data_IF_117407954019
#
_entry.id   IF_117407954019
#
_cell.length_a   1.000
_cell.length_b   1.000
_cell.length_c   1.000
_cell.angle_alpha   90.00
_cell.angle_beta   90.00
_cell.angle_gamma   90.00
#
_symmetry.space_group_name_H-M   'P 1'
#
loop_
_entity.id
_entity.type
_entity.pdbx_description
1 polymer ?
#
# COMPACT_ATOMS: atom_id res chain seq x y z
N UNK A 1 1.63 5.06 -7.24
CA UNK A 1 0.75 5.73 -6.55
C UNK A 1 0.50 7.00 -5.86
N UNK A 2 1.70 6.79 -4.89
CA UNK A 2 2.37 7.95 -3.86
C UNK A 2 2.76 8.87 -4.83
N UNK A 3 4.29 8.95 -5.56
CA UNK A 3 3.74 10.39 -6.68
C UNK A 3 3.03 10.98 -7.45
N UNK A 4 1.59 10.15 -8.11
CA UNK A 4 0.36 10.58 -8.58
C UNK A 4 -0.81 11.16 -7.40
N UNK A 5 -0.46 10.94 -6.16
CA UNK A 5 -1.08 11.68 -5.56
C UNK A 5 -0.72 12.69 -4.57
N UNK A 6 0.88 12.75 -4.55
CA UNK A 6 1.32 13.95 -4.12
C UNK A 6 1.45 15.23 -5.53
N UNK A 7 1.39 14.87 -6.62
CA UNK A 7 1.47 15.96 -7.79
C UNK A 7 -0.14 15.87 -8.08
N UNK A 8 -1.36 15.49 -7.66
CA UNK A 8 -2.46 16.16 -7.58
C UNK A 8 -2.22 16.86 -6.26
N UNK A 9 -1.51 17.24 -5.30
CA UNK A 9 -1.61 18.26 -4.21
C UNK A 9 -2.14 17.91 -3.31
N UNK A 10 -2.15 16.64 -3.08
CA UNK A 10 -2.49 15.83 -1.35
C UNK A 10 -1.60 15.39 -0.79
N UNK A 11 -1.15 15.74 0.41
CA UNK A 11 -0.58 15.43 1.25
C UNK A 11 -0.50 13.72 1.75
N UNK A 12 0.44 12.73 1.13
CA UNK A 12 0.73 10.98 1.94
C UNK A 12 1.08 11.65 3.64
N UNK A 13 0.23 10.91 4.15
CA UNK A 13 0.77 10.78 5.42
C UNK A 13 0.97 9.15 5.57
N UNK A 14 -0.05 8.27 5.08
CA UNK A 14 0.13 6.93 4.87
C UNK A 14 0.62 6.29 3.78
N UNK A 15 1.35 5.07 3.72
CA UNK A 15 1.31 3.88 2.53
C UNK A 15 1.21 2.84 2.79
N UNK A 16 0.27 2.02 2.51
CA UNK A 16 0.12 0.61 2.85
C UNK A 16 -0.48 -0.31 1.58
N UNK A 17 -0.34 -1.19 2.04
CA UNK A 17 -0.48 -2.46 1.29
C UNK A 17 -1.77 -3.45 1.34
N UNK A 18 -2.27 -4.26 0.26
CA UNK A 18 -3.49 -4.64 0.78
C UNK A 18 -3.38 -6.22 0.61
N UNK A 19 -3.79 -6.70 1.70
CA UNK A 19 -3.87 -7.46 1.92
C UNK A 19 -4.65 -8.94 2.52
N UNK A 20 -4.89 -10.08 1.77
CA UNK A 20 -6.24 -11.21 2.03
C UNK A 20 -5.96 -11.78 3.30
N UNK A 21 -4.99 -12.43 3.43
CA UNK A 21 -4.15 -13.01 4.45
C UNK A 21 -2.91 -13.03 4.90
N UNK A 22 -2.46 -12.79 6.28
CA UNK A 22 -1.37 -13.21 6.37
C UNK A 22 -1.11 -14.46 7.79
N UNK A 23 -0.66 -15.56 7.53
CA UNK A 23 -0.39 -16.74 8.82
C UNK A 23 0.86 -16.88 8.54
N UNK A 24 1.70 -16.37 9.67
CA UNK A 24 3.02 -16.43 10.08
C UNK A 24 3.62 -18.47 10.10
N UNK A 25 2.14 -19.22 10.06
CA UNK A 25 2.91 -20.55 10.32
C UNK A 25 2.76 -21.46 8.62
N UNK A 26 2.85 -20.61 8.03
CA UNK A 26 2.44 -21.33 6.27
C UNK A 26 3.67 -21.55 6.02
N UNK A 27 3.67 -23.03 5.55
CA UNK A 27 5.10 -23.57 4.93
C UNK A 27 4.61 -24.03 3.63
N UNK A 28 6.20 -23.94 2.70
CA UNK A 28 5.63 -25.02 1.23
C UNK A 28 5.39 -25.94 1.29
N UNK A 29 5.00 -27.23 2.27
CA UNK A 29 4.20 -28.08 2.06
C UNK A 29 2.87 -27.80 2.12
N UNK A 30 2.46 -27.03 3.20
CA UNK A 30 1.15 -26.17 3.54
C UNK A 30 0.67 -25.65 2.38
N UNK A 31 1.36 -24.88 1.54
CA UNK A 31 1.47 -24.11 0.53
C UNK A 31 0.92 -25.09 -1.27
N UNK A 32 2.30 -26.10 -1.17
CA UNK A 32 2.14 -26.79 -2.34
C UNK A 32 0.96 -27.37 -2.94
N UNK A 33 -0.71 -27.95 -2.54
CA UNK A 33 -1.51 -28.12 -3.79
C UNK A 33 -2.07 -26.66 -4.37
N UNK A 34 -2.09 -25.81 -3.49
CA UNK A 34 -2.52 -24.19 -4.12
C UNK A 34 -1.96 -24.06 -5.11
N UNK A 35 -0.26 -23.98 -4.56
CA UNK A 35 0.59 -23.41 -5.59
C UNK A 35 0.27 -24.30 -6.86
N UNK A 36 0.34 -25.64 -6.72
CA UNK A 36 0.37 -26.76 -8.32
C UNK A 36 -1.23 -25.90 -8.78
N UNK A 37 -2.31 -25.39 -8.12
CA UNK A 37 -3.67 -24.89 -8.70
C UNK A 37 -3.62 -23.71 -9.71
N UNK A 38 -2.60 -22.92 -9.16
CA UNK A 38 -1.95 -21.55 -9.76
C UNK A 38 -0.65 -21.26 -10.35
N UNK A 39 -0.09 -22.53 -10.90
CA UNK A 39 0.99 -22.56 -11.89
C UNK A 39 2.89 -21.81 -11.06
N UNK A 40 2.18 -21.99 -9.79
CA UNK A 40 3.67 -21.54 -8.81
C UNK A 40 4.16 -22.15 -7.58
N UNK A 41 5.10 -22.01 -7.37
CA UNK A 41 6.53 -22.46 -6.77
C UNK A 41 5.70 -22.31 -4.99
N UNK A 42 5.83 -23.68 -4.17
CA UNK A 42 5.62 -23.77 -3.09
C UNK A 42 6.46 -22.07 -2.63
N UNK A 43 7.43 -22.64 -2.46
CA UNK A 43 7.88 -21.25 -1.36
C UNK A 43 8.12 -20.20 -1.67
N UNK A 44 7.50 -19.84 -2.95
CA UNK A 44 6.94 -18.06 -3.54
C UNK A 44 5.32 -18.26 -2.83
N UNK A 45 4.37 -18.87 -3.35
CA UNK A 45 3.72 -18.64 -2.33
C UNK A 45 3.23 -18.93 -0.84
N UNK A 46 4.27 -19.49 -0.46
CA UNK A 46 4.32 -19.37 1.13
C UNK A 46 4.76 -17.50 1.47
N UNK A 47 6.15 -17.30 0.73
CA UNK A 47 6.29 -15.90 1.17
C UNK A 47 5.13 -15.02 1.27
N UNK A 48 4.33 -15.41 0.28
CA UNK A 48 3.43 -14.26 0.07
C UNK A 48 1.59 -13.92 1.38
N UNK A 49 2.13 -15.44 1.85
CA UNK A 49 1.12 -15.66 2.92
C UNK A 49 1.68 -15.51 4.58
N UNK A 50 3.08 -15.64 4.87
CA UNK A 50 3.79 -15.87 5.85
C UNK A 50 4.46 -14.73 6.50
N UNK A 51 3.85 -13.52 5.88
CA UNK A 51 4.30 -11.85 6.23
C UNK A 51 5.82 -11.67 5.68
N UNK A 52 7.01 -12.77 4.78
CA UNK A 52 7.97 -12.58 4.12
C UNK A 52 8.34 -11.74 3.85
N UNK A 53 7.34 -11.59 2.45
CA UNK A 53 7.09 -10.68 1.01
C UNK A 53 6.57 -9.05 1.88
N UNK A 54 5.46 -9.03 2.51
CA UNK A 54 5.13 -7.76 2.83
C UNK A 54 5.80 -7.60 3.31
N UNK A 55 6.86 -8.05 4.64
CA UNK A 55 7.99 -7.47 5.35
C UNK A 55 8.98 -6.57 4.56
N UNK A 56 9.41 -7.37 3.63
CA UNK A 56 10.31 -6.73 2.51
C UNK A 56 9.97 -5.66 1.49
N UNK A 57 8.67 -5.74 0.91
CA UNK A 57 7.73 -4.59 0.67
C UNK A 57 7.62 -3.36 1.34
N UNK A 58 7.14 -3.54 2.66
CA UNK A 58 6.95 -2.32 3.36
C UNK A 58 8.08 -1.84 3.74
N UNK A 59 9.64 -2.64 3.94
CA UNK A 59 10.64 -2.20 4.76
C UNK A 59 11.32 -1.41 3.01
N UNK A 60 11.04 -1.63 2.20
CA UNK A 60 11.17 -1.03 0.75
C UNK A 60 10.61 0.44 0.78
N UNK A 61 9.16 0.66 1.33
CA UNK A 61 8.28 1.55 0.62
C UNK A 61 8.68 2.69 2.05
N UNK A 62 8.95 2.00 2.98
CA UNK A 62 9.67 2.87 4.77
C UNK A 62 11.10 3.90 4.45
N UNK A 63 11.66 3.23 3.60
CA UNK A 63 12.21 3.85 2.54
C UNK A 63 12.60 4.72 2.05
N UNK A 64 11.66 4.78 1.42
CA UNK A 64 11.85 5.41 -0.40
C UNK A 64 10.40 6.50 0.24
N UNK A 65 10.04 6.51 1.16
CA UNK A 65 8.56 7.78 1.69
C UNK A 65 9.59 8.55 2.87
N UNK A 66 10.04 7.69 3.67
CA UNK A 66 10.45 8.25 5.08
C UNK A 66 9.80 8.18 6.42
N UNK A 67 8.69 6.95 5.61
CA UNK A 67 7.21 6.79 6.53
C UNK A 67 8.50 5.84 7.43
N UNK A 68 7.55 5.43 9.07
CA UNK A 68 8.23 4.62 10.35
C UNK A 68 6.82 3.53 9.83
N UNK A 69 7.46 2.59 10.85
CA UNK A 69 6.27 1.63 10.77
C UNK A 69 6.29 1.44 12.10
N UNK A 70 4.87 1.44 12.97
CA UNK A 70 4.69 1.93 14.34
C UNK A 70 5.26 0.66 15.50
N UNK A 71 5.44 -0.80 14.88
CA UNK A 71 6.49 -1.65 15.44
C UNK A 71 6.40 -2.57 14.38
N UNK A 72 7.70 -3.65 14.83
CA UNK A 72 7.77 -5.12 14.27
C UNK A 72 6.85 -5.61 14.02
N UNK A 73 6.85 -5.66 12.66
CA UNK A 73 5.42 -6.53 12.28
C UNK A 73 4.52 -5.77 11.32
N UNK A 74 3.91 -4.51 12.12
CA UNK A 74 3.52 -3.71 11.84
C UNK A 74 2.32 -3.83 12.37
N UNK A 75 1.14 -3.03 12.39
CA UNK A 75 -0.34 -3.14 13.39
C UNK A 75 -1.44 -4.54 12.18
N UNK A 76 -1.41 -4.06 10.88
CA UNK A 76 -2.51 -5.21 9.78
C UNK A 76 -3.89 -4.83 10.41
N UNK A 77 -4.31 -3.98 10.81
CA UNK A 77 -5.60 -4.01 11.20
C UNK A 77 -6.46 -4.39 10.29
N UNK A 78 -7.49 -5.30 10.72
CA UNK A 78 -8.75 -5.54 9.72
C UNK A 78 -9.70 -4.94 9.26
N UNK A 79 -10.12 -4.82 7.94
CA UNK A 79 -10.87 -4.03 7.16
C UNK A 79 -11.87 -4.85 5.66
N UNK A 80 -13.04 -4.19 6.32
CA UNK A 80 -13.63 -4.77 5.63
C UNK A 80 -13.74 -4.39 3.43
N UNK A 81 -13.59 -3.24 3.57
CA UNK A 81 -13.72 -2.15 2.16
C UNK A 81 -12.25 -1.06 2.35
N UNK A 82 -11.51 -1.19 1.36
CA UNK A 82 -10.19 -0.17 1.16
C UNK A 82 -10.59 0.93 1.48
N UNK A 83 -11.73 1.85 1.26
CA UNK A 83 -12.27 2.99 1.08
C UNK A 83 -12.19 3.37 2.58
N UNK A 84 -12.55 2.67 3.34
CA UNK A 84 -12.85 2.49 4.89
C UNK A 84 -11.07 2.81 5.90
N UNK A 85 -10.12 2.51 5.03
CA UNK A 85 -8.90 2.10 5.81
C UNK A 85 -8.77 3.43 6.67
N UNK A 86 -9.11 4.90 5.82
CA UNK A 86 -8.65 5.70 6.76
C UNK A 86 -9.38 5.89 7.98
N UNK A 87 -10.23 5.29 8.84
CA UNK A 87 -10.85 5.16 9.44
C UNK A 87 -10.20 4.51 10.67
N UNK A 88 -9.18 3.31 9.95
CA UNK A 88 -8.19 2.29 11.41
C UNK A 88 -7.16 3.49 11.87
N UNK A 89 -6.82 4.53 11.41
CA UNK A 89 -5.41 4.37 11.80
C UNK A 89 -5.88 6.05 12.44
N UNK A 90 -4.86 6.53 13.58
CA UNK A 90 -5.16 7.65 14.33
C UNK A 90 -4.36 8.78 13.26
N UNK A 91 -5.93 9.95 12.94
CA UNK A 91 -5.01 11.28 12.11
C UNK A 91 -3.99 11.76 12.76
N UNK A 92 -3.67 12.00 14.26
CA UNK A 92 -2.84 13.06 14.24
C UNK A 92 -1.45 12.17 14.55
N UNK A 93 -1.25 10.64 14.30
CA UNK A 93 0.02 10.03 14.32
C UNK A 93 0.35 10.08 12.88
N UNK A 94 -0.60 10.13 11.85
CA UNK A 94 -0.25 10.06 10.45
C UNK A 94 0.07 11.27 9.82
N UNK A 95 -0.54 12.10 10.42
CA UNK A 95 0.19 13.31 9.72
C UNK A 95 1.21 14.17 10.82
N UNK A 96 1.50 13.81 12.22
CA UNK A 96 2.82 14.09 12.91
C UNK A 96 4.36 13.21 12.36
N UNK A 97 4.07 12.02 11.87
CA UNK A 97 5.42 11.28 11.62
C UNK A 97 5.36 10.36 10.10
N UNK A 98 4.22 10.24 10.22
CA UNK A 98 3.94 9.11 8.67
C UNK A 98 3.74 8.00 8.99
N UNK A 99 3.02 6.65 8.04
CA UNK A 99 2.75 5.76 8.88
C UNK A 99 3.13 4.36 7.45
N UNK A 100 4.25 3.71 7.50
CA UNK A 100 4.11 2.50 6.62
C UNK A 100 3.12 1.72 7.37
N UNK A 101 2.14 0.72 6.99
CA UNK A 101 1.62 -0.01 7.04
C UNK A 101 1.01 -0.75 6.13
N UNK A 102 -0.14 -2.31 6.63
CA UNK A 102 -0.92 -3.03 5.97
C UNK A 102 -2.35 -2.78 6.12
N UNK A 103 -3.34 -2.99 5.98
CA UNK A 103 -5.05 -3.59 5.99
C UNK A 103 -5.05 -5.14 5.86
N UNK A 104 -5.76 -5.68 6.67
CA UNK A 104 -6.32 -7.43 6.19
C UNK A 104 -7.88 -7.30 5.66
N UNK A 105 -7.75 -8.40 4.79
CA UNK A 105 -8.97 -8.58 4.27
C UNK A 105 -9.85 -7.73 3.67
N UNK A 106 -9.36 -6.50 2.98
CA UNK A 106 -10.38 -5.66 2.75
C UNK A 106 -11.34 -6.36 1.02
N UNK A 107 -12.24 -5.72 0.46
CA UNK A 107 -12.20 -5.70 -0.55
C UNK A 107 -11.58 -4.34 -1.16
N UNK A 108 -10.98 -4.46 -2.60
CA UNK A 108 -10.24 -4.99 -3.23
C UNK A 108 -9.34 -5.75 -2.32
N UNK A 109 -8.83 -7.16 -2.36
CA UNK A 109 -8.14 -7.81 -1.64
C UNK A 109 -6.42 -7.87 -2.09
N UNK A 110 -6.62 -7.39 -2.85
CA UNK A 110 -5.25 -6.79 -3.56
C UNK A 110 -4.72 -5.37 -4.04
N UNK A 111 -3.82 -4.97 -3.97
CA UNK A 111 -3.36 -4.19 -4.30
C UNK A 111 -1.93 -3.16 -3.00
N UNK A 112 -2.57 -1.62 -3.54
CA UNK A 112 -1.90 -0.49 -2.31
C UNK A 112 -2.76 0.48 -2.01
N UNK A 113 -2.83 1.25 -1.43
CA UNK A 113 -3.35 2.24 -0.82
C UNK A 113 -2.46 3.34 -0.21
N UNK A 114 -2.50 4.34 0.15
CA UNK A 114 -2.10 5.67 0.31
C UNK A 114 -3.00 6.80 0.68
N UNK A 115 -3.05 6.61 2.43
CA UNK A 115 -3.46 7.80 2.47
C UNK A 115 -2.93 9.47 3.22
N UNK A 116 -4.29 10.03 2.41
CA UNK A 116 -3.68 11.37 2.37
C UNK A 116 -4.33 12.49 2.91
N UNK A 117 -4.12 13.99 3.16
CA UNK A 117 -4.92 14.87 3.61
C UNK A 117 -4.83 15.73 2.23
N UNK A 118 -5.43 16.69 2.59
CA UNK A 118 -5.82 17.86 1.88
C UNK A 118 -6.79 19.60 2.50
N UNK A 119 -5.38 20.66 2.83
CA UNK A 119 -5.55 21.62 3.28
C UNK A 119 -6.31 22.75 2.20
N UNK A 120 -6.96 22.40 0.94
CA UNK A 120 -7.44 23.04 0.14
C UNK A 120 -8.74 23.15 0.41
N UNK A 121 -9.61 23.81 0.40
CA UNK A 121 -11.00 24.22 0.73
C UNK A 121 -11.87 23.67 -0.52
N UNK A 122 -11.66 23.70 -1.47
CA UNK A 122 -11.97 24.02 -2.85
C UNK A 122 -12.04 22.26 -3.12
N UNK A 123 -11.08 21.99 -3.15
CA UNK A 123 -10.57 20.49 -3.52
C UNK A 123 -11.47 19.43 -2.31
N UNK A 124 -11.62 20.24 -1.29
CA UNK A 124 -12.38 18.98 -0.20
C UNK A 124 -13.59 18.83 -0.63
N UNK A 125 -13.92 20.09 -1.34
CA UNK A 125 -15.75 20.12 -1.59
C UNK A 125 -15.65 19.44 -2.46
N UNK A 126 -14.81 18.82 -3.86
CA UNK A 126 -14.99 18.32 -4.86
C UNK A 126 -14.42 16.43 -4.74
N UNK A 127 -13.86 16.77 -3.21
CA UNK A 127 -13.97 15.16 -2.83
C UNK A 127 -15.43 14.56 -2.59
N UNK A 128 -15.89 15.49 -1.56
CA UNK A 128 -17.26 15.02 -0.97
C UNK A 128 -18.32 14.77 -2.43
N UNK A 129 -18.46 15.90 -3.73
CA UNK A 129 -18.94 15.28 -4.63
C UNK A 129 -18.63 14.19 -5.28
N UNK A 130 -17.30 13.63 -5.29
CA UNK A 130 -17.08 12.31 -5.99
C UNK A 130 -17.03 11.13 -4.84
N UNK A 131 -17.48 11.48 -3.79
CA UNK A 131 -18.03 10.67 -2.84
C UNK A 131 -16.43 9.28 -2.15
N UNK A 132 -15.73 10.14 -1.97
CA UNK A 132 -14.10 9.85 -1.73
C UNK A 132 -14.30 10.50 -0.11
N UNK A 133 -15.70 10.65 0.45
CA UNK A 133 -14.96 10.87 2.40
C UNK A 133 -15.55 12.70 2.36
N UNK A 134 -15.35 12.83 4.01
CA UNK A 134 -15.67 14.50 3.68
C UNK A 134 -14.33 15.31 4.90
N UNK A 135 -13.26 13.93 4.30
CA UNK A 135 -12.02 14.74 5.00
C UNK A 135 -11.80 15.02 6.43
N UNK A 136 -10.91 15.63 6.48
CA UNK A 136 -9.17 15.68 6.00
C UNK A 136 -8.83 14.70 5.86
N UNK A 137 -8.99 13.69 5.70
CA UNK A 137 -8.21 12.63 5.62
C UNK A 137 -8.98 11.35 4.44
N UNK A 138 -8.04 11.24 3.18
CA UNK A 138 -8.50 10.35 1.87
C UNK A 138 -7.89 9.18 1.55
N UNK A 139 -8.23 7.90 1.35
CA UNK A 139 -7.74 6.83 0.47
C UNK A 139 -8.11 6.88 -0.43
N UNK A 140 -6.90 6.40 -0.87
CA UNK A 140 -6.35 6.09 -2.72
C UNK A 140 -5.96 5.00 -2.54
N UNK A 141 -6.17 4.14 -3.96
CA UNK A 141 -6.09 3.07 -3.94
C UNK A 141 -5.96 2.61 -5.51
N UNK A 142 -5.01 1.64 -5.92
CA UNK A 142 -4.83 0.71 -6.86
C UNK A 142 -5.00 -0.55 -6.89
N UNK A 143 -6.64 -1.94 -6.98
CA UNK A 143 -6.00 -2.99 -7.09
C UNK A 143 -5.41 -3.99 -7.31
N UNK A 144 -3.96 -3.71 -7.53
CA UNK A 144 -2.95 -4.10 -8.00
C UNK A 144 -1.59 -3.53 -7.45
N UNK A 145 -0.64 -4.15 -8.05
CA UNK A 145 0.86 -3.83 -7.74
C UNK A 145 1.56 -5.10 -8.60
N UNK A 146 1.11 -5.49 -9.29
CA UNK A 146 2.12 -6.46 -10.45
C UNK A 146 3.34 -5.56 -11.29
N UNK A 147 4.31 -5.95 -10.80
CA UNK A 147 5.64 -5.28 -11.56
C UNK A 147 5.32 -5.28 -13.05
N UNK A 148 4.80 -6.05 -13.77
CA UNK A 148 4.61 -6.51 -15.05
C UNK A 148 3.34 -5.05 -15.74
N UNK A 149 2.72 -4.44 -14.79
CA UNK A 149 2.03 -3.40 -15.37
C UNK A 149 2.55 -2.49 -15.26
N UNK A 150 3.78 -1.67 -14.04
CA UNK A 150 4.03 -0.71 -13.95
C UNK A 150 5.19 -0.67 -14.14
N UNK A 151 6.25 -1.52 -14.02
CA UNK A 151 7.78 -1.97 -14.33
C UNK A 151 7.72 -0.91 -15.86
N UNK A 152 7.25 -1.30 -16.79
CA UNK A 152 7.04 0.12 -17.99
C UNK A 152 7.47 0.86 -17.81
N UNK A 153 6.80 2.03 -17.18
CA UNK A 153 6.47 3.10 -16.68
C UNK A 153 7.58 3.49 -16.03
N UNK A 154 8.29 2.41 -15.42
CA UNK A 154 9.23 3.10 -14.35
C UNK A 154 10.87 3.23 -15.39
N UNK A 155 10.49 2.01 -16.24
CA UNK A 155 11.72 2.24 -17.13
C UNK A 155 11.64 3.34 -18.53
N UNK A 156 10.36 3.73 -18.69
CA UNK A 156 10.19 4.86 -19.38
C UNK A 156 10.55 6.03 -18.99
N UNK A 157 10.33 6.11 -17.48
CA UNK A 157 10.34 7.55 -16.97
C UNK A 157 12.34 7.75 -16.65
N UNK A 158 12.70 6.72 -16.74
CA UNK A 158 14.62 6.79 -16.32
C UNK A 158 15.00 6.68 -17.67
N UNK A 159 14.07 6.68 -18.80
CA UNK A 159 14.77 6.80 -20.08
C UNK A 159 14.48 8.23 -20.55
N UNK A 160 13.28 8.55 -21.02
CA UNK A 160 13.00 9.82 -21.42
C UNK A 160 13.73 10.60 -20.13
N UNK A 161 13.39 10.86 -19.23
CA UNK A 161 13.45 11.57 -18.06
C UNK A 161 14.82 11.72 -17.11
N UNK A 162 15.30 11.13 -17.00
CA UNK A 162 16.52 11.19 -16.22
C UNK A 162 16.24 10.26 -14.77
N UNK A 163 14.53 10.16 -14.50
CA UNK A 163 14.07 10.08 -13.34
C UNK A 163 14.05 8.42 -12.66
N UNK A 164 14.89 8.31 -11.98
CA UNK A 164 14.85 7.19 -10.54
C UNK A 164 13.14 6.76 -10.35
N UNK A 165 12.54 5.71 -10.07
CA UNK A 165 11.70 6.23 -8.98
C UNK A 165 12.03 5.73 -7.74
N UNK A 166 13.21 4.94 -7.55
CA UNK A 166 13.94 5.46 -6.20
C UNK A 166 15.56 4.91 -6.78
N UNK A 167 15.99 5.48 -5.45
CA UNK A 167 17.45 5.51 -5.39
C UNK A 167 17.85 5.19 -3.80
N UNK A 168 19.32 4.58 -3.81
CA UNK A 168 19.71 4.25 -2.05
C UNK A 168 20.21 5.44 -2.27
N UNK A 169 19.86 5.62 -0.57
CA UNK A 169 20.33 6.37 -0.09
C UNK A 169 21.38 6.59 0.17
#
# INVERSE_FOLDING_TARGET
>A
LYRQVKSRGFKPVMVGNIKSLIDVRRTPETQAKWAAEHFQRPKMVTSFADGTKIGAEMATIANATGFPVSKRGMEGPKCDRVENAYKLFDFKKLTTTGLTDYILGAEPSFGVFILATCDQPLRARYMRVYKMGDGPLYTFYVPYHLSPIEAPLSVARAVLFGDAALAPM
#
